data_IF_760603290810
#
_entry.id   IF_760603290810
#
_cell.length_a   1.000
_cell.length_b   1.000
_cell.length_c   1.000
_cell.angle_alpha   90.00
_cell.angle_beta   90.00
_cell.angle_gamma   90.00
#
_symmetry.space_group_name_H-M   'P 1'
#
loop_
_entity.id
_entity.type
_entity.pdbx_description
1 polymer ?
#
# COMPACT_ATOMS: atom_id res chain seq x y z
N UNK A 1 26.97 -9.26 17.77
CA UNK A 1 25.53 -9.53 18.26
C UNK A 1 24.93 -8.62 17.16
N UNK A 2 24.73 -8.52 15.65
CA UNK A 2 23.59 -7.45 15.02
C UNK A 2 22.37 -8.25 15.44
N UNK A 3 21.28 -7.21 16.05
CA UNK A 3 20.44 -7.04 15.92
C UNK A 3 19.59 -7.58 14.58
N UNK A 4 18.93 -8.66 14.46
CA UNK A 4 18.48 -9.09 12.86
C UNK A 4 17.08 -8.30 12.79
N UNK A 5 17.79 -7.82 11.46
CA UNK A 5 16.67 -6.94 10.50
C UNK A 5 15.78 -8.67 10.48
N UNK A 6 14.49 -8.36 11.11
CA UNK A 6 13.43 -8.85 10.20
C UNK A 6 12.40 -7.94 9.50
N UNK A 7 13.04 -7.54 8.23
CA UNK A 7 13.19 -6.84 7.43
C UNK A 7 12.02 -6.81 6.68
N UNK A 8 11.70 -5.33 6.91
CA UNK A 8 10.30 -4.54 6.42
C UNK A 8 10.29 -5.15 4.89
N UNK A 9 9.28 -5.22 4.21
CA UNK A 9 9.14 -5.50 2.81
C UNK A 9 9.64 -4.42 2.22
N UNK A 10 10.57 -5.02 1.17
CA UNK A 10 10.97 -3.50 0.55
C UNK A 10 9.92 -2.70 -0.56
N UNK A 11 8.91 -3.07 -0.41
CA UNK A 11 7.81 -2.42 -1.48
C UNK A 11 6.56 -2.25 -0.60
N UNK A 12 5.91 -1.05 -0.32
CA UNK A 12 4.84 -0.75 0.56
C UNK A 12 3.87 0.19 -0.68
N UNK A 13 2.58 -0.88 -0.49
CA UNK A 13 1.65 -0.56 -1.22
C UNK A 13 -0.01 -0.29 -0.44
N UNK A 14 0.15 1.77 -0.50
CA UNK A 14 -0.71 2.18 0.49
C UNK A 14 -2.07 3.18 -0.49
N UNK A 15 -2.86 2.04 -0.27
CA UNK A 15 -4.42 2.89 -0.85
C UNK A 15 -5.10 3.49 0.55
N UNK A 16 -6.16 4.50 -0.23
CA UNK A 16 -6.79 4.99 0.71
C UNK A 16 -7.86 5.50 -0.06
N UNK A 17 -9.09 5.87 0.72
CA UNK A 17 -10.58 5.96 0.53
C UNK A 17 -11.89 5.72 1.24
N UNK A 18 -12.87 5.96 0.70
CA UNK A 18 -13.79 5.80 1.71
C UNK A 18 -15.08 4.88 1.08
N UNK A 19 -15.03 3.87 1.67
CA UNK A 19 -15.69 2.58 0.96
C UNK A 19 -17.33 2.80 0.60
N UNK A 20 -17.86 4.01 1.82
CA UNK A 20 -18.81 4.35 1.85
C UNK A 20 -19.51 5.08 0.94
N UNK A 21 -18.77 5.95 0.12
CA UNK A 21 -18.95 6.72 -0.97
C UNK A 21 -18.90 6.76 -2.16
N UNK A 22 -18.77 5.48 -2.57
CA UNK A 22 -18.38 4.93 -4.12
C UNK A 22 -17.55 4.41 -4.42
N UNK A 23 -17.28 4.96 -5.54
CA UNK A 23 -15.56 5.19 -6.38
C UNK A 23 -14.71 5.18 -5.73
N UNK A 24 -14.91 6.23 -4.69
CA UNK A 24 -13.94 6.33 -3.38
C UNK A 24 -13.09 5.20 -2.89
N UNK A 25 -13.83 4.26 -3.13
CA UNK A 25 -13.39 2.96 -2.67
C UNK A 25 -12.31 2.12 -3.14
N UNK A 26 -11.96 2.73 -4.56
CA UNK A 26 -11.06 2.43 -5.31
C UNK A 26 -10.05 1.89 -4.84
N UNK A 27 -9.03 2.54 -3.49
CA UNK A 27 -8.06 2.83 -3.14
C UNK A 27 -8.03 1.20 -2.64
N UNK A 28 -8.44 0.96 -1.54
CA UNK A 28 -8.63 -0.40 -0.36
C UNK A 28 -9.46 -1.33 -1.04
N UNK A 29 -10.53 -0.84 -2.24
CA UNK A 29 -10.88 -2.49 -3.44
C UNK A 29 -9.52 -2.55 -4.21
N UNK A 30 -8.14 -2.02 -4.49
CA UNK A 30 -7.42 -2.37 -5.34
C UNK A 30 -6.87 -3.07 -4.28
N UNK A 31 -6.32 -2.57 -3.01
CA UNK A 31 -5.42 -3.64 -1.92
C UNK A 31 -5.86 -5.02 -1.50
N UNK A 32 -7.28 -5.12 -1.66
CA UNK A 32 -8.09 -6.07 -1.36
C UNK A 32 -7.53 -7.24 -2.63
N UNK A 33 -7.80 -6.80 -3.65
CA UNK A 33 -7.54 -7.61 -4.79
C UNK A 33 -6.30 -7.85 -5.23
N UNK A 34 -5.79 -7.47 -5.00
CA UNK A 34 -4.21 -6.94 -5.33
C UNK A 34 -3.27 -8.17 -4.51
N UNK A 35 -4.03 -7.70 -3.19
CA UNK A 35 -3.28 -8.67 -2.14
C UNK A 35 -3.55 -10.25 -2.24
N UNK A 36 -4.69 -10.47 -2.77
CA UNK A 36 -5.09 -11.82 -3.09
C UNK A 36 -4.30 -12.66 -4.35
N UNK A 37 -4.03 -11.91 -5.01
CA UNK A 37 -2.97 -12.43 -6.40
C UNK A 37 -1.79 -13.23 -6.21
N UNK A 38 -1.96 -14.09 -6.82
CA UNK A 38 -0.28 -14.97 -6.29
C UNK A 38 0.69 -13.98 -6.80
N UNK A 39 1.95 -13.94 -6.15
CA UNK A 39 2.98 -12.88 -6.16
C UNK A 39 3.82 -13.52 -7.54
N UNK A 40 4.18 -12.72 -8.10
CA UNK A 40 5.00 -13.31 -9.75
C UNK A 40 6.27 -13.87 -9.36
N UNK A 41 6.66 -15.10 -9.97
CA UNK A 41 7.99 -15.44 -9.60
C UNK A 41 9.17 -14.58 -9.61
N UNK A 42 9.62 -14.75 -8.22
CA UNK A 42 10.65 -13.67 -8.47
C UNK A 42 10.56 -12.04 -7.88
N UNK A 43 9.26 -11.95 -7.58
CA UNK A 43 8.82 -10.42 -7.03
C UNK A 43 9.09 -10.38 -5.51
N UNK A 44 9.37 -9.18 -5.65
CA UNK A 44 10.08 -8.62 -3.94
C UNK A 44 8.34 -8.86 -2.97
N UNK A 45 8.71 -8.81 -1.50
CA UNK A 45 7.92 -8.60 -0.54
C UNK A 45 7.49 -7.67 -0.63
N UNK A 46 5.89 -7.78 -0.74
CA UNK A 46 5.09 -6.12 -0.61
C UNK A 46 4.43 -6.32 0.63
N UNK A 47 4.41 -5.09 1.36
CA UNK A 47 3.33 -5.24 2.33
C UNK A 47 2.20 -4.21 1.88
N UNK A 48 1.18 -3.93 2.26
CA UNK A 48 -0.03 -3.71 2.14
C UNK A 48 -0.86 -3.09 2.95
N UNK A 49 -0.95 -1.45 2.79
CA UNK A 49 -1.87 -1.05 3.74
C UNK A 49 -2.71 -0.07 2.96
N UNK A 50 -4.25 -0.21 4.38
CA UNK A 50 -5.05 0.66 3.76
C UNK A 50 -5.48 1.60 4.60
N UNK A 51 -5.97 2.64 4.18
CA UNK A 51 -6.97 3.90 5.44
C UNK A 51 -7.70 4.14 4.78
N UNK A 52 -9.02 5.08 4.99
CA UNK A 52 -9.76 6.29 5.27
C UNK A 52 -9.07 7.74 4.29
N UNK A 53 -7.93 7.97 4.91
CA UNK A 53 -7.24 9.18 4.35
C UNK A 53 -6.12 8.80 5.11
N UNK A 54 -5.05 9.61 4.11
CA UNK A 54 -3.33 9.79 4.71
C UNK A 54 -3.67 10.60 5.94
N UNK A 55 -2.63 10.10 6.38
CA UNK A 55 -1.93 10.57 8.03
C UNK A 55 -0.84 10.92 8.27
N UNK A 56 -0.02 11.79 9.27
CA UNK A 56 1.16 12.19 9.22
C UNK A 56 2.24 11.17 9.14
N UNK A 57 1.26 9.82 10.28
CA UNK A 57 2.40 8.61 10.98
C UNK A 57 2.95 7.71 9.76
N UNK A 58 1.59 7.32 8.73
CA UNK A 58 2.42 7.20 7.50
C UNK A 58 3.87 7.06 7.02
N UNK A 59 4.12 8.80 7.08
CA UNK A 59 5.39 9.03 6.91
C UNK A 59 6.49 8.22 7.66
N UNK A 60 6.41 7.12 8.47
CA UNK A 60 7.17 6.44 9.51
C UNK A 60 6.99 4.51 8.59
N UNK A 61 5.56 4.82 8.09
CA UNK A 61 5.96 3.21 7.07
C UNK A 61 6.75 3.14 5.51
N UNK A 62 7.25 4.75 5.45
CA UNK A 62 7.71 5.03 4.21
C UNK A 62 9.24 4.45 4.45
N UNK A 63 10.13 4.70 5.81
CA UNK A 63 11.59 4.41 6.12
C UNK A 63 12.12 3.08 5.91
N UNK A 64 12.93 3.07 4.85
CA UNK A 64 13.68 1.74 4.77
C UNK A 64 13.13 1.49 3.54
N UNK A 65 11.97 1.72 3.23
CA UNK A 65 11.16 0.45 1.63
C UNK A 65 12.33 1.39 0.64
N UNK A 66 12.23 0.37 -0.33
CA UNK A 66 12.77 0.66 -1.70
C UNK A 66 12.02 1.33 -2.81
N UNK A 67 10.29 1.40 -2.42
CA UNK A 67 10.00 1.52 -3.14
C UNK A 67 8.24 1.74 -2.87
N UNK A 68 7.43 2.95 -2.67
CA UNK A 68 6.50 3.00 -2.42
C UNK A 68 5.40 3.69 -3.32
N UNK A 69 3.92 2.46 -3.98
CA UNK A 69 3.03 2.84 -4.18
C UNK A 69 1.49 3.10 -3.89
N UNK A 70 1.77 4.62 -4.05
CA UNK A 70 0.36 5.23 -3.78
C UNK A 70 -0.87 4.92 -4.62
N UNK A 71 -1.96 4.36 -3.56
CA UNK A 71 -3.34 4.38 -4.91
C UNK A 71 -4.54 4.74 -3.96
N UNK A 72 -5.15 5.60 -5.05
CA UNK A 72 -6.23 6.47 -4.91
C UNK A 72 -7.63 6.70 -6.10
N UNK A 73 -8.67 7.10 -5.55
CA UNK A 73 -9.48 7.22 -6.50
C UNK A 73 -9.47 9.21 -7.22
N UNK A 74 -9.37 9.01 -8.02
CA UNK A 74 -8.92 9.94 -8.94
C UNK A 74 -10.48 10.58 -9.93
N UNK A 75 -10.80 12.05 -9.67
CA UNK A 75 -11.74 12.17 -10.59
C UNK A 75 -11.47 12.75 -12.02
N UNK A 76 -10.41 12.98 -11.77
CA UNK A 76 -9.31 13.60 -13.24
C UNK A 76 -8.63 12.51 -13.84
N UNK A 77 -9.35 12.25 -14.60
CA UNK A 77 -9.08 10.69 -15.70
C UNK A 77 -8.84 11.63 -16.68
N UNK A 78 -7.96 12.41 -17.63
CA UNK A 78 -7.23 12.83 -18.82
C UNK A 78 -6.57 11.83 -19.35
#
# INVERSE_FOLDING_TARGET
MTPGASGLAPVLVLGWGNPSRGDDALGPEFITRASALPAPPGAPAVEWLTDFQLQVEHALDLVGRSHVLFVDASVACE
#
